data_IF_908526154706
#
_entry.id   IF_908526154706
#
_cell.length_a   1.000
_cell.length_b   1.000
_cell.length_c   1.000
_cell.angle_alpha   90.00
_cell.angle_beta   90.00
_cell.angle_gamma   90.00
#
_symmetry.space_group_name_H-M   'P 1'
#
loop_
_entity.id
_entity.type
_entity.pdbx_description
1 polymer ?
#
# COMPACT_ATOMS: atom_id res chain seq x y z
N UNK A 1 -24.03 25.12 -1.10
CA UNK A 1 -24.08 24.17 -1.87
C UNK A 1 -23.49 22.68 -1.39
N UNK A 2 -24.84 21.32 -0.85
CA UNK A 2 -23.49 20.65 -0.22
C UNK A 2 -22.50 20.04 -0.91
N UNK A 3 -21.56 19.71 0.38
CA UNK A 3 -20.23 19.44 0.04
C UNK A 3 -19.81 18.32 0.55
N UNK A 4 -18.70 17.61 -0.58
CA UNK A 4 -18.03 16.66 -0.12
C UNK A 4 -16.74 16.76 1.33
N UNK A 5 -16.74 15.20 1.41
CA UNK A 5 -16.30 15.53 2.81
C UNK A 5 -14.51 16.18 2.38
N UNK A 6 -14.14 16.02 1.27
CA UNK A 6 -12.89 16.82 0.80
C UNK A 6 -12.89 18.41 1.19
N UNK A 7 -14.37 18.98 0.66
CA UNK A 7 -14.34 20.18 0.57
C UNK A 7 -14.59 20.86 1.87
N UNK A 8 -15.40 20.24 2.67
CA UNK A 8 -15.41 20.52 4.24
C UNK A 8 -14.31 20.40 4.70
N UNK A 9 -13.46 19.18 4.56
CA UNK A 9 -12.15 19.61 5.26
C UNK A 9 -10.99 20.65 4.60
N UNK A 10 -11.31 20.85 3.44
CA UNK A 10 -10.42 22.06 2.71
C UNK A 10 -11.13 23.60 3.18
N UNK A 11 -11.93 23.65 3.20
CA UNK A 11 -12.84 24.70 3.17
C UNK A 11 -12.74 25.22 4.46
N UNK A 12 -12.54 23.83 6.22
CA UNK A 12 -12.39 24.49 7.31
C UNK A 12 -10.83 25.05 7.29
N UNK A 13 -10.15 24.07 6.80
CA UNK A 13 -8.27 24.35 7.70
C UNK A 13 -8.16 25.75 6.21
N UNK A 14 -8.65 26.14 5.13
CA UNK A 14 -8.65 27.73 4.85
C UNK A 14 -9.24 29.01 5.42
N UNK A 15 -10.29 28.52 6.27
CA UNK A 15 -11.01 29.36 7.19
C UNK A 15 -11.80 30.21 5.87
N UNK A 16 -12.38 29.21 4.85
CA UNK A 16 -13.38 29.99 3.78
C UNK A 16 -14.17 29.30 3.03
N UNK A 17 -14.96 29.59 2.60
CA UNK A 17 -15.82 28.89 1.58
C UNK A 17 -15.26 28.48 0.48
N UNK A 18 -14.94 26.66 0.38
CA UNK A 18 -14.17 26.43 -0.90
C UNK A 18 -14.83 25.42 -1.39
N UNK A 19 -14.40 24.96 -2.59
CA UNK A 19 -15.89 23.94 -3.78
C UNK A 19 -14.25 23.17 -4.50
N UNK A 20 -14.60 22.22 -5.33
CA UNK A 20 -14.06 21.69 -6.40
C UNK A 20 -13.50 22.53 -7.51
N UNK A 21 -12.09 22.81 -7.85
CA UNK A 21 -11.49 23.84 -8.67
C UNK A 21 -11.20 24.61 -7.97
N UNK A 22 -11.52 25.29 -6.63
CA UNK A 22 -10.71 26.37 -6.15
C UNK A 22 -9.47 26.07 -5.59
N UNK A 23 -8.71 27.69 -5.90
CA UNK A 23 -7.30 27.40 -5.11
C UNK A 23 -7.15 27.69 -3.70
N UNK A 24 -6.89 27.05 -2.86
CA UNK A 24 -6.77 27.66 -1.58
C UNK A 24 -4.83 27.42 -0.53
N UNK A 25 -4.93 28.48 -0.06
CA UNK A 25 -3.54 27.92 1.21
C UNK A 25 -4.16 27.42 2.16
N UNK A 26 -3.59 26.15 2.58
CA UNK A 26 -3.83 25.03 3.95
C UNK A 26 -2.47 25.00 4.29
N UNK A 27 -2.91 25.61 5.58
CA UNK A 27 -2.10 25.49 6.95
C UNK A 27 -2.14 23.80 7.03
N UNK A 28 -0.92 23.03 7.21
CA UNK A 28 -0.44 21.40 7.33
C UNK A 28 -0.46 21.12 9.20
N UNK A 29 -1.10 20.29 9.03
CA UNK A 29 -1.16 20.07 10.54
C UNK A 29 0.09 19.36 10.91
N UNK A 30 0.70 18.39 9.92
CA UNK A 30 2.23 17.47 9.84
C UNK A 30 2.64 17.60 8.51
N UNK A 31 3.92 17.64 8.45
CA UNK A 31 4.96 17.04 7.76
C UNK A 31 5.71 16.21 7.74
N UNK A 32 5.92 14.82 6.43
CA UNK A 32 6.32 13.52 6.67
C UNK A 32 7.49 13.91 5.67
N UNK A 33 8.57 13.90 6.03
CA UNK A 33 9.97 13.39 5.11
C UNK A 33 10.61 11.83 5.50
N UNK A 34 10.85 11.28 4.27
CA UNK A 34 11.49 10.12 4.53
C UNK A 34 13.28 9.85 3.65
N UNK A 35 13.52 9.07 4.04
CA UNK A 35 14.89 9.12 3.66
C UNK A 35 15.75 9.40 1.72
N UNK A 36 14.69 8.79 1.63
CA UNK A 36 14.53 8.62 0.07
C UNK A 36 14.99 9.74 -1.26
N UNK A 37 14.35 11.11 -0.50
CA UNK A 37 13.57 12.83 -0.87
C UNK A 37 14.92 13.87 0.03
N UNK A 38 15.58 13.00 0.87
CA UNK A 38 16.08 13.84 2.20
C UNK A 38 16.85 15.18 1.42
N UNK A 39 17.62 14.84 0.49
CA UNK A 39 18.84 15.43 -0.32
C UNK A 39 18.00 16.67 -0.81
N UNK A 40 17.02 16.33 -1.61
CA UNK A 40 16.38 17.15 -2.39
C UNK A 40 15.47 18.61 -1.33
N UNK A 41 15.01 17.56 -1.04
CA UNK A 41 14.15 18.77 0.31
C UNK A 41 15.08 19.50 0.97
N UNK A 42 16.14 19.28 1.50
CA UNK A 42 17.08 20.21 2.32
C UNK A 42 17.79 21.17 1.32
N UNK A 43 17.86 20.51 -0.02
CA UNK A 43 18.27 21.85 -0.86
C UNK A 43 16.89 22.95 -1.54
N UNK A 44 16.24 22.37 -1.50
CA UNK A 44 14.95 23.21 -1.69
C UNK A 44 14.58 24.03 -0.68
N UNK A 45 14.82 23.52 0.79
CA UNK A 45 14.78 24.58 2.19
C UNK A 45 16.22 25.76 1.48
N UNK A 46 17.32 25.12 1.44
CA UNK A 46 18.35 26.51 1.62
C UNK A 46 18.21 27.28 -0.04
N UNK A 47 17.71 26.58 -0.96
CA UNK A 47 16.77 27.49 -2.47
C UNK A 47 15.93 28.62 -1.62
N UNK A 48 15.18 28.27 -0.65
CA UNK A 48 14.27 29.17 -0.37
C UNK A 48 14.91 30.34 1.09
N UNK A 49 16.18 30.12 0.86
CA UNK A 49 16.53 31.06 2.00
C UNK A 49 16.64 30.73 3.21
N UNK A 50 15.91 29.20 3.53
CA UNK A 50 15.34 28.94 5.07
C UNK A 50 16.53 27.77 5.31
N UNK A 51 16.85 27.78 6.45
CA UNK A 51 17.85 27.01 7.46
C UNK A 51 17.26 26.33 8.62
N UNK A 52 15.94 27.11 8.96
CA UNK A 52 15.14 26.26 9.61
C UNK A 52 13.65 25.91 9.55
N UNK A 53 13.03 24.84 9.89
CA UNK A 53 11.80 24.45 9.90
C UNK A 53 10.77 24.89 10.47
N UNK A 54 9.69 25.19 10.09
CA UNK A 54 8.87 26.72 10.46
C UNK A 54 8.63 25.93 12.21
N UNK A 55 8.27 25.19 12.07
CA UNK A 55 7.79 24.21 13.69
C UNK A 55 8.67 23.05 13.43
N UNK A 56 9.44 22.40 14.51
CA UNK A 56 10.14 20.99 14.50
C UNK A 56 8.79 20.28 15.55
N UNK A 57 7.83 20.16 16.23
CA UNK A 57 7.05 19.42 16.54
C UNK A 57 6.09 18.89 15.56
N UNK A 58 6.18 19.79 14.57
CA UNK A 58 4.88 19.23 13.12
C UNK A 58 5.83 18.37 12.45
N UNK A 59 6.95 17.94 12.27
CA UNK A 59 7.68 17.30 11.35
C UNK A 59 8.12 16.22 11.69
N UNK A 60 7.68 15.13 11.07
CA UNK A 60 7.75 13.77 11.43
C UNK A 60 9.01 13.37 9.97
N UNK A 61 10.34 12.51 10.48
CA UNK A 61 11.23 12.24 9.82
C UNK A 61 11.65 10.57 9.45
N UNK A 62 11.59 10.17 8.63
CA UNK A 62 11.92 8.30 8.70
C UNK A 62 12.95 7.78 7.70
N UNK A 63 13.68 6.72 8.28
CA UNK A 63 14.50 6.18 7.95
C UNK A 63 14.08 4.88 7.60
N UNK A 64 13.25 4.38 6.14
CA UNK A 64 12.07 3.01 5.87
C UNK A 64 12.22 2.84 4.29
N UNK A 65 12.44 3.51 3.44
CA UNK A 65 12.24 3.30 2.20
C UNK A 65 13.88 2.57 2.01
N UNK A 66 15.27 2.93 2.20
CA UNK A 66 16.31 2.36 1.85
C UNK A 66 16.83 1.61 3.21
N UNK A 67 16.26 0.84 3.90
CA UNK A 67 16.86 0.51 4.93
C UNK A 67 16.57 -1.00 5.03
N UNK A 68 17.47 -1.61 5.65
CA UNK A 68 19.18 -1.07 6.22
C UNK A 68 19.57 -0.67 4.90
N UNK A 69 20.59 0.33 4.84
CA UNK A 69 20.83 0.99 3.95
C UNK A 69 21.92 -0.30 3.12
N UNK A 70 21.74 0.06 1.62
CA UNK A 70 21.82 -1.46 0.87
C UNK A 70 23.51 -1.08 0.54
N UNK A 71 23.85 -0.11 0.17
CA UNK A 71 25.40 0.57 0.16
C UNK A 71 26.29 1.58 0.95
N UNK A 72 26.88 1.93 0.76
CA UNK A 72 28.04 2.92 1.00
C UNK A 72 27.36 4.61 1.03
N UNK A 73 27.49 4.74 -0.37
CA UNK A 73 26.24 5.65 -0.44
C UNK A 73 25.20 6.28 0.61
N UNK A 74 24.05 5.08 0.29
CA UNK A 74 23.11 5.57 0.83
C UNK A 74 23.10 5.65 2.43
N UNK A 75 24.27 4.97 3.04
CA UNK A 75 24.66 4.91 4.51
C UNK A 75 24.90 6.27 4.66
N UNK A 76 26.19 6.94 4.02
CA UNK A 76 26.19 8.45 4.67
C UNK A 76 24.92 9.24 4.66
N UNK A 77 24.06 9.15 2.98
CA UNK A 77 22.95 10.05 2.95
C UNK A 77 21.86 9.85 4.49
N UNK A 78 21.94 8.57 4.97
CA UNK A 78 21.27 8.87 6.22
C UNK A 78 22.31 8.69 7.51
N UNK A 79 23.77 9.04 7.39
CA UNK A 79 24.28 9.53 8.06
C UNK A 79 23.88 11.01 8.59
N UNK A 80 23.70 11.88 6.90
CA UNK A 80 23.48 13.44 6.78
C UNK A 80 22.55 13.60 7.09
N UNK A 81 21.38 13.04 6.94
CA UNK A 81 19.76 12.77 7.82
C UNK A 81 19.79 13.22 8.92
N UNK A 82 20.67 12.47 9.78
CA UNK A 82 20.41 12.02 11.19
C UNK A 82 21.19 13.70 11.78
N UNK A 83 22.32 14.27 11.25
CA UNK A 83 22.65 15.03 11.43
C UNK A 83 22.07 16.19 11.58
N UNK A 84 21.42 16.27 10.13
CA UNK A 84 20.48 17.44 9.94
C UNK A 84 19.24 17.22 11.15
N UNK A 85 18.73 16.12 11.32
CA UNK A 85 17.30 16.21 11.54
C UNK A 85 18.01 16.38 13.45
N UNK A 86 18.85 15.82 13.87
CA UNK A 86 19.70 16.96 15.05
C UNK A 86 19.56 18.40 15.18
N UNK A 87 20.05 18.55 14.32
CA UNK A 87 20.77 20.21 13.84
C UNK A 87 19.53 21.30 13.79
N UNK A 88 17.85 20.57 13.08
CA UNK A 88 16.50 21.08 13.43
C UNK A 88 16.20 20.91 14.64
N UNK A 89 16.46 19.99 15.44
CA UNK A 89 15.66 19.87 17.16
C UNK A 89 14.46 19.45 16.36
N UNK A 90 14.44 18.43 15.44
CA UNK A 90 13.25 17.36 15.60
C UNK A 90 13.38 16.23 15.92
N UNK A 91 12.28 15.88 16.81
CA UNK A 91 12.15 15.14 17.77
C UNK A 91 11.61 13.73 17.54
N UNK A 92 10.20 14.36 16.29
CA UNK A 92 9.96 13.04 15.75
C UNK A 92 10.77 12.22 14.29
N UNK A 93 11.54 11.41 15.04
CA UNK A 93 12.71 10.57 13.99
C UNK A 93 12.54 8.96 14.39
N UNK A 94 12.23 8.31 13.53
CA UNK A 94 11.96 7.29 13.65
C UNK A 94 13.49 6.68 12.30
N UNK A 95 14.13 5.76 12.60
CA UNK A 95 15.34 5.55 12.22
C UNK A 95 15.20 4.21 11.97
N UNK A 96 16.18 3.58 11.01
CA UNK A 96 15.97 1.93 10.43
C UNK A 96 15.82 1.13 10.97
N UNK A 97 14.59 0.32 10.27
CA UNK A 97 14.26 -0.76 11.46
C UNK A 97 12.77 -0.31 12.67
N UNK A 98 13.03 1.05 12.76
CA UNK A 98 10.86 1.77 13.04
C UNK A 98 10.36 0.99 12.42
N UNK A 99 10.00 1.48 10.82
CA UNK A 99 8.83 0.83 10.10
C UNK A 99 8.68 1.80 8.81
N UNK A 100 7.59 1.36 8.53
CA UNK A 100 6.99 2.69 7.71
C UNK A 100 6.33 3.60 7.79
N UNK A 101 7.00 4.62 7.34
CA UNK A 101 6.22 6.27 7.61
C UNK A 101 4.79 6.11 7.62
N UNK A 102 4.23 5.78 6.74
CA UNK A 102 2.73 5.94 6.91
C UNK A 102 2.08 4.88 7.98
N UNK A 103 2.49 3.69 8.13
CA UNK A 103 1.92 2.83 9.31
C UNK A 103 2.36 3.50 10.63
N UNK A 104 3.85 4.15 10.57
CA UNK A 104 3.81 4.62 12.17
C UNK A 104 3.13 5.93 12.29
N UNK A 105 3.11 7.13 11.06
CA UNK A 105 1.87 7.88 11.37
C UNK A 105 0.51 8.02 11.84
N UNK A 106 -0.01 6.79 11.34
CA UNK A 106 -1.22 6.54 11.95
C UNK A 106 -1.14 5.79 13.21
N UNK A 107 -0.19 4.61 13.23
CA UNK A 107 -0.30 3.98 14.43
C UNK A 107 -0.08 4.90 15.94
N UNK A 108 0.77 5.82 15.98
CA UNK A 108 1.08 6.92 16.91
C UNK A 108 0.49 7.98 17.12
N UNK A 109 -0.85 8.47 16.17
CA UNK A 109 -2.09 8.79 16.14
C UNK A 109 -1.40 10.37 16.34
N UNK A 110 -0.21 10.54 14.56
CA UNK A 110 0.39 11.61 14.19
C UNK A 110 -0.55 12.46 13.02
N UNK A 111 -1.49 11.62 13.06
CA UNK A 111 -2.92 11.85 12.00
C UNK A 111 -4.25 12.29 12.32
N UNK A 112 -4.93 13.21 12.16
CA UNK A 112 -5.56 13.69 12.99
C UNK A 112 -6.58 14.25 11.80
N UNK A 113 -8.30 13.51 12.18
CA UNK A 113 -9.60 13.82 11.00
C UNK A 113 -9.43 15.38 10.89
N UNK A 114 -9.65 15.54 10.20
CA UNK A 114 -10.60 16.57 9.45
C UNK A 114 -8.91 17.62 9.22
N UNK A 115 -7.80 17.33 9.33
CA UNK A 115 -6.54 18.06 9.16
C UNK A 115 -5.82 17.71 8.00
N UNK A 116 -5.00 18.89 7.37
CA UNK A 116 -4.25 18.49 6.20
C UNK A 116 -2.90 17.76 6.86
N UNK A 117 -2.48 16.64 5.61
CA UNK A 117 -1.15 16.20 6.26
C UNK A 117 -0.34 15.92 4.77
N UNK A 118 0.76 16.59 4.84
CA UNK A 118 1.54 16.51 3.35
C UNK A 118 2.77 15.38 4.29
N UNK A 119 3.06 14.49 2.84
CA UNK A 119 4.32 13.49 3.11
C UNK A 119 4.95 13.27 1.38
N UNK A 120 6.17 13.38 1.50
CA UNK A 120 7.24 13.40 0.58
C UNK A 120 7.18 11.90 -0.47
N UNK A 121 6.12 11.17 0.27
CA UNK A 121 5.90 9.39 -0.26
C UNK A 121 4.52 9.97 -1.34
N UNK A 122 4.29 9.00 -1.97
CA UNK A 122 3.33 9.19 -2.60
C UNK A 122 1.49 8.44 -2.21
N UNK A 123 2.22 7.15 -1.43
CA UNK A 123 1.15 7.19 -0.25
C UNK A 123 0.32 7.61 0.64
N UNK A 124 0.99 8.94 0.63
CA UNK A 124 0.54 9.41 2.15
C UNK A 124 -0.93 10.24 2.34
N UNK A 125 -1.88 9.78 1.12
CA UNK A 125 -3.22 9.14 0.63
C UNK A 125 -3.41 8.52 2.31
N UNK A 126 -2.30 7.31 2.96
CA UNK A 126 -3.03 6.38 3.74
C UNK A 126 -3.12 6.80 4.80
N UNK A 127 -3.04 8.26 5.64
CA UNK A 127 -3.46 9.18 6.49
C UNK A 127 -5.00 9.42 6.40
N UNK A 128 -5.62 9.12 5.55
CA UNK A 128 -7.08 9.08 5.15
C UNK A 128 -7.66 8.03 5.80
N UNK A 129 -6.99 7.04 6.38
CA UNK A 129 -7.47 6.14 6.90
C UNK A 129 -8.32 6.39 8.22
N UNK A 130 -7.80 7.53 9.01
CA UNK A 130 -8.33 8.45 9.99
C UNK A 130 -9.44 9.69 9.56
N UNK A 131 -9.34 10.23 8.54
CA UNK A 131 -9.83 10.86 7.88
C UNK A 131 -9.27 12.37 7.74
N UNK A 132 -8.32 12.04 7.93
CA UNK A 132 -7.12 13.45 7.36
C UNK A 132 -7.68 13.56 6.07
N UNK A 133 -7.11 14.74 4.94
CA UNK A 133 -6.71 15.00 4.25
C UNK A 133 -5.30 14.64 3.80
N UNK A 134 -4.60 13.57 3.81
CA UNK A 134 -3.35 13.17 3.40
C UNK A 134 -2.94 13.10 1.92
N UNK A 135 -1.76 14.00 2.15
CA UNK A 135 -1.27 14.08 0.12
C UNK A 135 0.22 13.88 0.17
N UNK A 136 0.72 13.30 -0.80
CA UNK A 136 1.80 13.07 -0.86
C UNK A 136 2.61 14.93 -2.13
N UNK A 137 3.53 14.97 -1.82
CA UNK A 137 3.84 16.08 -2.72
C UNK A 137 4.99 15.80 -2.85
N UNK A 138 6.11 16.35 -3.95
CA UNK A 138 6.82 16.46 -4.79
C UNK A 138 8.22 17.15 -3.50
N UNK A 139 9.45 16.85 -3.38
CA UNK A 139 10.32 17.42 -2.80
C UNK A 139 10.58 19.33 -2.29
N UNK A 140 9.80 20.03 -3.81
CA UNK A 140 9.93 21.27 -3.60
C UNK A 140 8.77 21.64 -2.96
N UNK A 141 7.57 21.04 -2.72
CA UNK A 141 6.43 21.26 -2.05
C UNK A 141 6.47 21.34 -0.65
N UNK A 142 6.93 19.96 -0.23
CA UNK A 142 7.30 19.76 0.75
C UNK A 142 8.48 20.41 1.87
N UNK A 143 9.44 21.11 0.82
CA UNK A 143 10.50 22.27 1.49
C UNK A 143 9.90 23.69 1.44
N UNK A 144 8.74 24.07 0.43
CA UNK A 144 7.80 24.85 0.97
C UNK A 144 7.03 24.80 2.13
N UNK A 145 6.47 23.57 2.20
CA UNK A 145 5.55 23.17 3.68
C UNK A 145 6.39 23.51 4.95
N UNK A 146 7.83 22.44 4.86
CA UNK A 146 8.58 22.85 6.21
C UNK A 146 8.62 24.68 6.63
N UNK A 147 9.47 24.89 5.14
CA UNK A 147 9.53 26.45 5.63
C UNK A 147 8.36 27.36 5.81
N UNK A 148 7.13 27.14 5.78
CA UNK A 148 5.83 28.08 6.02
C UNK A 148 4.92 27.75 7.04
N UNK A 149 5.22 26.42 7.03
CA UNK A 149 3.83 25.36 8.00
C UNK A 149 2.41 25.56 6.83
N UNK A 150 2.41 25.60 5.45
CA UNK A 150 1.13 25.96 4.94
C UNK A 150 1.67 25.30 3.25
N UNK A 151 0.85 25.28 2.55
CA UNK A 151 0.90 24.52 1.15
C UNK A 151 -0.64 24.81 0.12
N UNK A 152 -0.37 25.16 -0.87
CA UNK A 152 -1.12 25.59 -2.06
C UNK A 152 -2.07 24.47 -2.28
N UNK A 153 -3.36 24.18 -2.60
CA UNK A 153 -4.03 22.70 -2.84
C UNK A 153 -5.36 23.61 -3.68
N UNK A 154 -5.25 22.44 -5.14
CA UNK A 154 -6.17 22.99 -5.85
C UNK A 154 -7.62 22.14 -5.10
N UNK A 155 -8.64 22.42 -4.44
CA UNK A 155 -9.79 21.39 -4.04
C UNK A 155 -10.38 20.61 -5.29
N UNK A 156 -10.03 19.16 -5.07
CA UNK A 156 -10.17 18.28 -5.82
C UNK A 156 -11.57 17.48 -5.69
N UNK A 157 -12.47 17.24 -6.85
CA UNK A 157 -13.64 16.92 -7.13
C UNK A 157 -13.38 14.95 -6.59
N UNK A 158 -14.56 14.75 -5.38
CA UNK A 158 -14.53 13.68 -5.37
C UNK A 158 -15.19 12.22 -6.05
N UNK A 159 -14.87 11.43 -5.69
CA UNK A 159 -15.18 9.83 -5.88
C UNK A 159 -15.58 9.25 -5.02
N UNK A 160 -16.75 8.82 -5.01
CA UNK A 160 -17.35 7.91 -4.24
C UNK A 160 -17.24 6.55 -4.15
N UNK A 161 -16.96 5.95 -3.24
CA UNK A 161 -16.55 4.22 -2.95
C UNK A 161 -17.78 3.83 -1.77
N UNK A 162 -18.21 3.16 -2.19
CA UNK A 162 -19.47 2.21 -1.04
C UNK A 162 -19.02 0.51 -1.41
N UNK A 163 -18.86 0.38 0.06
CA UNK A 163 -18.79 -1.45 -0.07
C UNK A 163 -19.90 -1.64 0.42
N UNK A 164 -20.88 -2.75 0.41
CA UNK A 164 -22.01 -3.26 0.78
C UNK A 164 -21.60 -4.75 1.09
N UNK A 165 -22.41 -5.48 1.63
CA UNK A 165 -22.16 -7.17 2.07
C UNK A 165 -21.09 -6.81 3.32
N UNK A 166 -20.60 -8.33 3.39
CA UNK A 166 -19.35 -8.75 4.00
C UNK A 166 -19.11 -9.85 3.14
N UNK A 167 -17.13 -9.52 3.14
CA UNK A 167 -16.74 -10.41 2.62
C UNK A 167 -16.51 -12.03 3.96
N UNK A 168 -16.43 -13.10 2.28
CA UNK A 168 -16.68 -14.27 2.52
C UNK A 168 -14.93 -14.20 2.99
N UNK A 169 -15.07 -15.74 3.57
CA UNK A 169 -13.56 -15.93 4.20
C UNK A 169 -12.51 -16.27 3.00
N UNK A 170 -11.50 -15.49 3.31
CA UNK A 170 -10.59 -15.39 2.26
C UNK A 170 -10.51 -14.51 1.32
N UNK A 171 -11.44 -13.61 1.45
CA UNK A 171 -11.28 -12.28 1.00
C UNK A 171 -11.39 -11.36 2.11
N UNK A 172 -10.13 -10.24 1.62
CA UNK A 172 -9.60 -8.83 2.35
C UNK A 172 -10.08 -7.74 1.75
N UNK A 173 -9.94 -6.71 2.32
CA UNK A 173 -9.81 -5.54 2.15
C UNK A 173 -9.12 -4.90 0.84
N UNK A 174 -7.56 -5.94 0.95
CA UNK A 174 -6.96 -5.81 -0.38
C UNK A 174 -7.78 -6.26 -1.60
N UNK A 175 -8.43 -7.20 -1.59
CA UNK A 175 -9.04 -7.69 -2.57
C UNK A 175 -10.21 -6.81 -3.22
N UNK A 176 -10.74 -5.76 -2.09
CA UNK A 176 -11.92 -4.86 -2.74
C UNK A 176 -11.59 -3.23 -3.27
N UNK A 177 -10.31 -3.31 -2.44
CA UNK A 177 -9.39 -2.12 -3.36
C UNK A 177 -8.85 -2.31 -4.34
N UNK A 178 -8.08 -3.75 -4.85
CA UNK A 178 -7.90 -3.91 -6.26
C UNK A 178 -9.36 -4.00 -6.95
N UNK A 179 -10.38 -4.33 -6.38
CA UNK A 179 -12.00 -4.51 -7.70
C UNK A 179 -11.73 -2.75 -7.74
N UNK A 180 -11.66 -1.87 -6.95
CA UNK A 180 -12.12 -0.56 -7.09
C UNK A 180 -11.21 0.12 -8.12
N UNK A 181 -9.51 -0.71 -8.15
CA UNK A 181 -8.25 -0.14 -8.65
C UNK A 181 -9.04 -0.33 -10.33
N UNK A 182 -9.42 -1.64 -10.85
CA UNK A 182 -9.78 -2.04 -11.98
C UNK A 182 -10.89 -1.14 -12.71
N UNK A 183 -12.13 -1.01 -11.50
CA UNK A 183 -13.25 0.18 -11.84
C UNK A 183 -12.25 1.28 -12.05
N UNK A 184 -11.97 2.03 -11.99
CA UNK A 184 -11.31 3.30 -11.79
C UNK A 184 -10.75 3.65 -12.57
N UNK A 185 -9.59 2.73 -12.66
CA UNK A 185 -8.16 2.29 -13.87
C UNK A 185 -6.80 3.53 -12.98
N UNK A 186 -5.97 3.38 -14.05
CA UNK A 186 -4.76 3.95 -13.14
C UNK A 186 -4.72 5.61 -12.69
N UNK A 187 -5.48 5.93 -13.77
CA UNK A 187 -5.54 7.83 -14.19
C UNK A 187 -6.73 7.89 -13.68
N UNK A 188 -8.02 7.15 -13.19
CA UNK A 188 -9.35 7.79 -13.50
C UNK A 188 -10.02 8.55 -12.48
N UNK A 189 -8.85 8.24 -11.34
CA UNK A 189 -9.09 9.41 -10.16
C UNK A 189 -8.15 10.52 -10.50
N UNK A 190 -7.51 10.84 -11.14
CA UNK A 190 -6.49 11.86 -11.39
C UNK A 190 -6.78 13.56 -10.94
N UNK A 191 -6.25 13.30 -9.80
CA UNK A 191 -6.37 14.70 -8.42
C UNK A 191 -7.80 14.55 -7.80
N UNK A 192 -7.97 13.87 -7.96
CA UNK A 192 -9.56 13.30 -7.29
C UNK A 192 -9.17 13.47 -5.56
N UNK A 193 -10.36 13.02 -4.83
CA UNK A 193 -10.38 12.56 -3.53
C UNK A 193 -11.25 11.37 -3.95
N UNK A 194 -10.77 9.70 -3.32
CA UNK A 194 -11.41 9.00 -3.11
C UNK A 194 -12.53 8.97 -1.85
N UNK A 195 -13.61 9.22 -1.89
CA UNK A 195 -14.20 8.90 0.01
C UNK A 195 -14.75 7.64 -0.06
N UNK A 196 -14.41 6.71 0.86
CA UNK A 196 -15.18 5.31 1.31
C UNK A 196 -16.17 5.83 2.44
N UNK A 197 -17.27 5.18 1.66
CA UNK A 197 -18.83 5.11 2.90
C UNK A 197 -18.91 3.52 2.98
N UNK A 198 -19.04 3.70 4.29
CA UNK A 198 -19.47 2.59 4.98
C UNK A 198 -18.53 1.75 5.54
N UNK A 199 -16.89 2.26 5.19
CA UNK A 199 -15.60 1.73 5.80
C UNK A 199 -15.07 2.47 7.41
N UNK A 200 -15.70 3.68 7.60
CA UNK A 200 -15.51 3.82 8.84
C UNK A 200 -15.38 2.81 10.06
N UNK A 201 -15.90 1.87 10.71
CA UNK A 201 -15.61 0.75 11.27
C UNK A 201 -14.84 -0.45 11.05
N UNK A 202 -14.00 -0.35 9.81
CA UNK A 202 -12.94 -1.43 9.23
C UNK A 202 -12.20 -1.17 10.72
N UNK A 203 -11.66 -2.45 10.40
CA UNK A 203 -10.18 -2.13 11.52
C UNK A 203 -9.17 -1.43 10.67
N UNK A 204 -8.43 -0.62 11.45
CA UNK A 204 -7.15 0.07 11.05
C UNK A 204 -6.21 -0.22 9.98
N UNK A 205 -6.04 -1.17 9.85
CA UNK A 205 -5.31 -1.52 9.47
C UNK A 205 -5.93 -1.86 7.36
N UNK A 206 -7.24 -2.40 7.47
CA UNK A 206 -7.78 -2.13 6.40
C UNK A 206 -8.20 -0.86 6.07
N UNK A 207 -8.52 0.25 6.62
CA UNK A 207 -8.59 1.30 6.56
C UNK A 207 -7.68 2.03 5.94
N UNK A 208 -6.10 2.22 6.29
CA UNK A 208 -4.57 2.37 5.94
C UNK A 208 -4.75 1.60 4.44
N UNK A 209 -5.16 0.33 3.59
CA UNK A 209 -5.27 -0.16 2.70
C UNK A 209 -5.99 0.26 1.46
N UNK A 210 -7.10 0.55 2.29
CA UNK A 210 -8.34 1.68 0.92
C UNK A 210 -7.37 2.87 0.83
N UNK A 211 -7.09 3.38 2.03
CA UNK A 211 -7.04 5.15 1.44
C UNK A 211 -5.44 4.91 0.63
N UNK A 212 -4.35 4.37 1.45
CA UNK A 212 -3.45 4.14 0.66
C UNK A 212 -3.58 3.83 -0.91
N UNK A 213 -4.28 3.37 -0.90
CA UNK A 213 -3.72 2.27 -2.78
C UNK A 213 -5.10 3.02 -3.60
N UNK A 214 -5.54 4.84 -2.65
CA UNK A 214 -6.06 5.27 -3.98
C UNK A 214 -4.87 6.38 -4.82
N UNK A 215 -3.91 5.93 -4.15
CA UNK A 215 -2.75 6.62 -4.83
C UNK A 215 -2.48 5.96 -6.56
N UNK A 216 -2.82 4.23 -6.45
CA UNK A 216 -2.47 3.95 -7.62
C UNK A 216 -4.08 4.21 -8.92
N UNK A 217 -4.75 5.04 -8.41
CA UNK A 217 -6.10 5.35 -9.30
C UNK A 217 -5.36 7.01 -9.45
N UNK A 218 -4.25 7.67 -9.51
CA UNK A 218 -3.73 9.29 -9.51
C UNK A 218 -4.43 10.08 -8.13
N UNK A 219 -5.38 9.71 -7.38
CA UNK A 219 -5.68 10.25 -6.38
C UNK A 219 -4.98 11.41 -6.00
N UNK A 220 -5.46 12.32 -5.28
CA UNK A 220 -4.83 13.62 -4.73
C UNK A 220 -4.76 13.07 -3.06
N UNK A 221 -5.63 12.55 -2.83
CA UNK A 221 -6.14 12.17 -1.65
C UNK A 221 -7.28 11.02 -1.00
N UNK A 222 -7.46 10.48 -0.43
CA UNK A 222 -8.38 8.66 -0.05
C UNK A 222 -8.61 8.89 1.34
N UNK A 223 -9.95 8.94 1.46
CA UNK A 223 -10.44 9.51 2.44
C UNK A 223 -11.74 8.50 3.26
N UNK A 224 -11.73 7.81 4.41
CA UNK A 224 -12.65 6.89 5.29
C UNK A 224 -13.18 7.78 5.73
N UNK A 225 -14.66 7.89 5.63
CA UNK A 225 -15.45 8.55 6.00
C UNK A 225 -15.84 8.20 7.22
N UNK A 226 -16.12 8.95 8.50
CA UNK A 226 -15.69 8.73 9.68
C UNK A 226 -17.14 7.60 10.33
N UNK A 227 -16.98 6.66 11.39
CA UNK A 227 -18.34 6.57 12.09
C UNK A 227 -19.00 7.14 12.70
N UNK A 228 -20.77 6.83 12.79
CA UNK A 228 -21.81 7.71 13.13
C UNK A 228 -21.81 8.23 14.45
N UNK A 229 -20.39 7.82 14.78
CA UNK A 229 -20.18 8.74 16.71
C UNK A 229 -18.98 9.96 16.27
N UNK A 230 -18.38 10.10 15.27
CA UNK A 230 -17.67 11.15 15.04
C UNK A 230 -18.68 12.65 14.73
N UNK A 231 -18.01 13.71 14.61
CA UNK A 231 -18.41 15.18 14.58
C UNK A 231 -19.40 15.30 13.08
N UNK A 232 -20.38 15.84 13.21
CA UNK A 232 -21.58 16.15 11.65
C UNK A 232 -20.46 16.03 10.82
N UNK A 233 -19.01 17.28 11.12
CA UNK A 233 -18.62 17.59 9.92
C UNK A 233 -17.77 17.19 9.66
N UNK A 234 -17.44 15.91 10.15
CA UNK A 234 -16.07 14.78 9.17
C UNK A 234 -17.24 13.99 8.55
N UNK A 235 -18.54 14.11 8.04
CA UNK A 235 -19.26 13.54 6.91
C UNK A 235 -19.49 14.51 5.66
N UNK A 236 -19.77 14.20 4.46
CA UNK A 236 -20.06 14.48 3.27
C UNK A 236 -21.90 14.79 3.63
N UNK A 237 -21.86 16.30 3.11
CA UNK A 237 -23.61 16.65 3.07
C UNK A 237 -24.50 15.89 2.50
N UNK A 238 -25.65 15.57 2.90
CA UNK A 238 -26.62 15.07 2.11
C UNK A 238 -26.89 16.09 0.60
N UNK A 239 -26.93 15.09 -0.55
CA UNK A 239 -26.62 15.53 -1.75
C UNK A 239 -25.41 16.16 -2.28
N UNK A 240 -24.20 15.70 -1.38
CA UNK A 240 -22.96 16.29 -1.98
C UNK A 240 -22.68 15.73 -3.25
N UNK A 241 -22.47 16.39 -4.35
CA UNK A 241 -22.08 15.92 -5.93
C UNK A 241 -20.94 15.17 -6.25
N UNK A 242 -20.83 14.07 -6.61
CA UNK A 242 -19.55 13.27 -6.87
C UNK A 242 -19.10 13.42 -8.14
N UNK A 243 -18.40 13.17 -8.56
CA UNK A 243 -17.72 12.90 -10.19
C UNK A 243 -17.88 12.06 -10.79
N UNK A 244 -17.64 10.48 -10.10
CA UNK A 244 -17.75 9.10 -9.93
C UNK A 244 -18.34 8.55 -8.28
N UNK A 245 -19.51 7.05 -8.56
CA UNK A 245 -19.66 6.40 -7.89
C UNK A 245 -19.10 5.01 -7.83
N UNK A 246 -18.56 4.56 -7.28
CA UNK A 246 -18.66 3.11 -7.68
C UNK A 246 -19.03 2.36 -6.27
N UNK A 247 -19.89 0.88 -6.72
CA UNK A 247 -19.93 0.19 -5.49
C UNK A 247 -19.97 -1.06 -5.87
N UNK A 248 -19.28 -1.48 -4.31
CA UNK A 248 -18.85 -3.26 -4.27
C UNK A 248 -19.18 -4.23 -3.48
N UNK A 249 -19.99 -4.83 -3.91
CA UNK A 249 -20.32 -6.10 -3.52
C UNK A 249 -19.55 -7.22 -2.54
N UNK A 250 -19.24 -7.15 -1.18
CA UNK A 250 -17.93 -7.49 -0.40
C UNK A 250 -18.58 -8.96 -0.96
N UNK A 251 -20.24 -9.50 -0.76
CA UNK A 251 -20.52 -10.92 -0.35
C UNK A 251 -20.54 -11.83 -1.55
N UNK A 252 -20.14 -11.35 -3.27
CA UNK A 252 -20.09 -11.56 -3.99
C UNK A 252 -18.48 -11.57 -4.93
N UNK A 253 -17.53 -10.53 -4.37
CA UNK A 253 -16.40 -10.57 -3.93
C UNK A 253 -15.48 -11.88 -4.18
N UNK A 254 -14.56 -12.59 -5.29
CA UNK A 254 -13.30 -13.22 -4.94
C UNK A 254 -12.33 -12.27 -4.92
N UNK A 255 -11.44 -13.14 -4.36
CA UNK A 255 -9.93 -12.64 -4.19
C UNK A 255 -9.25 -12.25 -5.36
N UNK A 256 -8.66 -11.39 -5.85
CA UNK A 256 -8.26 -10.53 -6.77
C UNK A 256 -7.07 -10.75 -7.20
N UNK A 257 -6.74 -11.04 -8.42
CA UNK A 257 -4.85 -10.40 -8.51
C UNK A 257 -4.85 -9.13 -9.61
N UNK A 258 -3.88 -8.65 -9.16
CA UNK A 258 -3.61 -7.53 -10.16
C UNK A 258 -2.14 -8.30 -11.34
N UNK A 259 -2.44 -8.07 -12.44
CA UNK A 259 -1.36 -9.17 -13.12
C UNK A 259 -0.35 -7.85 -13.72
N UNK A 260 0.71 -8.05 -13.95
CA UNK A 260 1.86 -7.37 -14.56
C UNK A 260 1.56 -6.47 -15.80
N UNK A 261 2.11 -5.92 -15.99
CA UNK A 261 2.98 -4.67 -15.50
C UNK A 261 2.04 -3.84 -15.39
N UNK A 262 0.87 -3.61 -14.83
CA UNK A 262 -0.40 -2.63 -14.69
C UNK A 262 -0.77 -3.08 -13.59
N UNK A 263 -1.07 -2.05 -12.30
CA UNK A 263 -1.78 -2.46 -10.80
C UNK A 263 -3.72 -2.58 -11.20
N UNK A 264 -4.11 -2.02 -12.65
CA UNK A 264 -5.45 -1.79 -12.67
C UNK A 264 -5.67 -3.32 -13.25
N UNK A 265 -5.15 -3.73 -14.19
CA UNK A 265 -5.23 -5.12 -15.18
C UNK A 265 -5.73 -6.10 -13.84
N UNK A 266 -6.28 -5.89 -13.33
CA UNK A 266 -7.17 -7.01 -12.58
C UNK A 266 -8.13 -7.93 -12.73
N UNK A 267 -8.03 -9.42 -12.12
CA UNK A 267 -8.75 -10.43 -12.76
C UNK A 267 -8.96 -10.98 -11.69
N UNK A 268 -10.13 -11.98 -10.93
CA UNK A 268 -10.42 -12.82 -10.30
C UNK A 268 -9.38 -13.90 -10.19
N UNK A 269 -9.57 -14.57 -8.93
CA UNK A 269 -8.51 -15.24 -8.48
C UNK A 269 -8.77 -16.54 -9.84
N UNK A 270 -10.22 -17.50 -9.84
CA UNK A 270 -10.44 -18.21 -10.52
C UNK A 270 -9.57 -18.31 -12.03
N UNK A 271 -8.94 -17.27 -12.49
CA UNK A 271 -8.18 -17.23 -13.80
C UNK A 271 -7.15 -16.98 -13.94
N UNK A 272 -6.55 -16.58 -12.37
CA UNK A 272 -5.29 -17.00 -12.63
C UNK A 272 -4.37 -17.62 -11.67
N UNK A 273 -5.45 -19.08 -11.25
CA UNK A 273 -4.85 -20.40 -10.28
C UNK A 273 -3.80 -21.40 -11.76
N UNK A 274 -2.98 -21.67 -10.56
CA UNK A 274 -1.53 -22.46 -11.41
C UNK A 274 -0.70 -21.42 -12.12
N UNK A 275 -0.65 -19.87 -12.41
CA UNK A 275 0.66 -19.06 -12.30
C UNK A 275 1.26 -19.62 -11.35
N UNK A 276 2.86 -20.03 -12.12
CA UNK A 276 4.28 -20.20 -11.49
C UNK A 276 4.44 -19.25 -10.29
N UNK A 277 4.89 -19.14 -9.13
CA UNK A 277 5.42 -18.16 -8.79
C UNK A 277 6.76 -18.57 -7.98
N UNK A 278 8.43 -17.59 -7.65
CA UNK A 278 9.31 -17.98 -7.22
C UNK A 278 9.77 -16.91 -6.17
N UNK A 279 8.89 -16.21 -6.54
CA UNK A 279 8.95 -15.27 -4.75
C UNK A 279 7.31 -15.07 -4.49
N UNK A 280 7.18 -14.83 -3.16
CA UNK A 280 6.52 -14.31 -2.35
C UNK A 280 6.74 -13.38 -1.39
N UNK A 281 6.33 -12.14 -1.95
CA UNK A 281 6.50 -10.57 -0.85
C UNK A 281 5.19 -10.42 -0.19
N UNK A 282 5.43 -10.43 1.41
CA UNK A 282 4.18 -10.16 2.33
C UNK A 282 5.18 -9.46 3.05
N UNK A 283 4.53 -8.08 3.03
CA UNK A 283 4.97 -6.59 3.73
C UNK A 283 4.62 -5.66 3.16
N UNK A 284 5.01 -4.49 3.26
CA UNK A 284 4.69 -3.15 3.07
C UNK A 284 3.84 -2.21 3.43
N UNK A 285 3.55 -1.06 3.22
CA UNK A 285 2.54 0.05 4.15
C UNK A 285 1.14 -0.49 3.61
N UNK A 286 1.27 -1.70 3.23
CA UNK A 286 -0.86 -1.74 2.96
C UNK A 286 -1.12 -3.06 3.48
N UNK A 287 -0.06 -4.22 3.53
CA UNK A 287 -0.08 -5.40 3.80
C UNK A 287 0.83 -5.76 4.86
N UNK A 288 1.51 -5.27 5.34
CA UNK A 288 3.01 -6.05 6.31
C UNK A 288 2.14 -5.69 8.04
N UNK A 289 1.09 -5.71 8.17
CA UNK A 289 0.26 -5.76 9.82
C UNK A 289 0.43 -7.24 10.57
N UNK A 290 0.17 -7.20 11.73
CA UNK A 290 0.03 -8.05 12.67
C UNK A 290 -1.08 -9.22 11.46
N UNK A 291 -2.09 -7.87 11.68
CA UNK A 291 -3.42 -9.11 11.16
C UNK A 291 -2.76 -9.51 9.88
N UNK A 292 -1.77 -8.92 8.52
CA UNK A 292 -1.86 -9.83 7.56
C UNK A 292 -1.15 -10.97 7.53
N UNK A 293 0.17 -10.86 8.45
CA UNK A 293 0.91 -11.98 8.70
C UNK A 293 -0.21 -13.41 9.92
N UNK A 294 -0.66 -12.71 10.75
CA UNK A 294 -1.67 -13.42 11.04
C UNK A 294 -2.36 -14.37 9.47
N UNK A 295 -3.01 -13.55 8.66
CA UNK A 295 -3.80 -14.13 7.69
C UNK A 295 -2.98 -15.17 6.81
N UNK A 296 -1.78 -14.66 6.82
CA UNK A 296 -0.50 -16.06 6.27
C UNK A 296 0.08 -16.80 7.25
N UNK A 297 -0.12 -16.74 8.51
CA UNK A 297 -0.02 -18.02 9.46
C UNK A 297 -1.09 -19.08 9.39
N UNK A 298 -2.15 -18.53 9.33
CA UNK A 298 -3.69 -19.73 9.08
C UNK A 298 -2.85 -20.56 8.52
N UNK A 299 -2.32 -19.99 6.99
CA UNK A 299 -1.99 -21.11 6.06
C UNK A 299 -0.86 -21.95 6.63
N UNK A 300 -0.01 -21.33 6.48
CA UNK A 300 1.51 -21.98 6.75
C UNK A 300 1.98 -22.20 8.34
N UNK A 301 1.05 -22.01 9.31
CA UNK A 301 0.99 -23.15 10.29
C UNK A 301 1.52 -24.12 10.51
N UNK A 302 2.57 -24.85 11.00
CA UNK A 302 2.62 -26.43 11.23
C UNK A 302 3.23 -26.69 9.74
N UNK A 303 3.47 -26.28 8.61
CA UNK A 303 4.16 -26.39 7.14
C UNK A 303 4.93 -25.70 6.33
N UNK A 304 5.32 -26.33 5.52
CA UNK A 304 6.90 -25.49 4.82
C UNK A 304 5.75 -25.42 3.45
N UNK A 305 7.09 -24.01 3.04
CA UNK A 305 6.71 -23.66 1.60
C UNK A 305 7.13 -24.12 1.07
N UNK A 306 6.85 -24.25 -0.53
CA UNK A 306 7.47 -24.92 -1.88
C UNK A 306 8.93 -24.31 -1.47
N UNK A 307 9.72 -25.67 -2.04
CA UNK A 307 11.27 -25.63 -2.17
C UNK A 307 11.49 -24.64 -3.38
N UNK A 308 10.60 -24.35 -4.16
CA UNK A 308 11.16 -23.56 -5.34
C UNK A 308 11.00 -22.03 -4.80
N UNK A 309 10.33 -21.87 -3.62
CA UNK A 309 9.44 -20.83 -3.43
C UNK A 309 10.50 -20.09 -2.07
N UNK A 310 10.82 -18.70 -2.70
CA UNK A 310 11.15 -17.57 -1.44
C UNK A 310 10.22 -16.82 -1.08
N UNK A 311 9.80 -16.97 0.02
CA UNK A 311 8.99 -16.40 0.76
C UNK A 311 9.70 -14.94 1.63
N UNK A 312 10.05 -13.71 1.27
CA UNK A 312 10.14 -12.48 2.27
C UNK A 312 8.72 -11.99 2.66
N UNK A 313 9.23 -11.61 4.39
CA UNK A 313 8.11 -10.94 5.48
C UNK A 313 8.89 -9.73 5.87
N UNK A 314 7.92 -8.69 5.42
CA UNK A 314 8.44 -7.41 6.28
C UNK A 314 7.50 -6.89 7.13
N UNK A 315 7.43 -6.91 8.60
CA UNK A 315 6.82 -6.05 9.07
C UNK A 315 6.80 -4.62 9.12
N UNK A 316 5.70 -4.04 8.65
CA UNK A 316 5.37 -2.74 9.02
C UNK A 316 5.94 -1.72 9.99
N UNK A 317 5.70 -2.18 10.94
CA UNK A 317 6.11 -1.38 11.82
C UNK A 317 7.15 -2.41 13.08
N UNK A 318 7.70 -1.93 13.93
CA UNK A 318 8.60 -2.39 15.06
C UNK A 318 7.47 -3.19 16.27
N UNK A 319 6.32 -2.06 16.21
CA UNK A 319 5.21 -2.73 16.83
C UNK A 319 4.65 -3.90 16.21
N UNK A 320 4.22 -3.79 15.02
CA UNK A 320 3.62 -5.00 14.46
C UNK A 320 4.47 -6.49 14.45
N UNK A 321 6.12 -6.18 14.36
CA UNK A 321 7.44 -7.28 14.85
C UNK A 321 7.00 -7.71 15.74
N UNK A 322 7.01 -6.62 16.59
CA UNK A 322 6.83 -7.44 18.37
C UNK A 322 5.47 -8.15 19.02
N UNK A 323 4.09 -7.37 18.35
CA UNK A 323 3.28 -8.25 18.59
C UNK A 323 3.02 -9.96 18.37
N UNK A 324 3.67 -9.31 16.60
CA UNK A 324 4.23 -10.61 15.60
C UNK A 324 5.33 -11.82 16.51
N UNK A 325 5.96 -11.35 17.02
CA UNK A 325 7.03 -12.22 17.80
C UNK A 325 5.73 -12.68 18.79
N UNK A 326 5.13 -11.85 20.12
CA UNK A 326 4.46 -11.93 21.04
C UNK A 326 3.26 -13.13 21.12
N UNK A 327 2.66 -12.90 19.83
CA UNK A 327 1.53 -13.99 19.88
C UNK A 327 2.52 -15.15 18.79
N UNK A 328 3.50 -15.19 18.46
CA UNK A 328 3.46 -16.84 17.58
C UNK A 328 3.87 -16.99 16.39
N UNK A 329 3.07 -15.34 16.05
CA UNK A 329 3.02 -15.33 14.85
C UNK A 329 4.40 -15.66 13.58
N UNK A 330 5.06 -14.63 13.73
CA UNK A 330 6.76 -15.08 13.36
C UNK A 330 7.11 -16.17 13.54
N UNK A 331 7.30 -16.90 14.41
CA UNK A 331 7.82 -17.96 14.68
C UNK A 331 6.53 -19.08 13.50
N UNK A 332 5.50 -19.04 13.58
CA UNK A 332 5.18 -19.54 12.58
C UNK A 332 5.50 -19.24 10.65
N UNK A 333 5.76 -18.05 10.54
CA UNK A 333 5.97 -18.00 9.17
C UNK A 333 7.58 -17.89 9.15
N UNK A 334 8.53 -17.91 10.19
CA UNK A 334 9.82 -18.67 10.15
C UNK A 334 10.03 -19.98 9.79
N UNK A 335 9.52 -20.60 11.10
CA UNK A 335 9.62 -22.42 10.92
C UNK A 335 8.95 -22.75 9.57
N UNK A 336 7.86 -21.88 8.71
CA UNK A 336 7.86 -22.60 7.43
C UNK A 336 8.27 -22.22 6.41
N UNK A 337 9.61 -21.29 6.91
CA UNK A 337 10.94 -21.05 5.70
C UNK A 337 10.91 -19.65 5.29
N UNK A 338 10.22 -18.72 5.68
CA UNK A 338 10.18 -17.43 5.62
C UNK A 338 11.49 -16.75 6.14
N UNK A 339 11.82 -16.03 5.11
CA UNK A 339 12.84 -14.71 6.07
C UNK A 339 12.10 -13.45 6.24
N UNK A 340 12.53 -13.37 7.49
CA UNK A 340 11.88 -12.17 8.79
C UNK A 340 12.63 -10.98 7.86
N UNK A 341 12.53 -10.09 7.23
CA UNK A 341 13.38 -8.73 7.14
C UNK A 341 12.87 -7.61 7.64
N UNK A 342 13.50 -6.56 8.34
CA UNK A 342 13.34 -5.37 9.01
C UNK A 342 12.51 -4.67 8.57
N UNK A 343 11.65 -4.37 10.11
CA UNK A 343 10.54 -3.32 9.56
C UNK A 343 10.97 -2.19 8.94
N UNK A 344 10.24 -2.11 8.12
CA UNK A 344 10.29 -0.54 6.57
C UNK A 344 9.75 -1.29 5.45
N UNK A 345 10.31 -0.49 4.22
CA UNK A 345 9.47 -0.90 3.23
C UNK A 345 9.93 -2.55 2.48
N UNK A 346 11.05 -2.60 2.69
CA UNK A 346 11.97 -3.97 2.44
C UNK A 346 11.76 -4.24 0.93
N UNK A 347 12.08 -5.08 -0.31
CA UNK A 347 11.57 -5.07 -1.30
C UNK A 347 10.67 -4.29 -2.10
N UNK A 348 9.82 -4.09 -1.90
CA UNK A 348 8.85 -3.39 -2.43
C UNK A 348 8.96 -2.45 -3.74
N UNK A 349 10.35 -1.68 -2.76
CA UNK A 349 10.85 -0.11 -3.93
C UNK A 349 12.12 -1.05 -5.00
N UNK A 350 12.54 -2.27 -4.46
CA UNK A 350 13.92 -2.54 -5.29
C UNK A 350 15.26 -1.68 -4.27
N UNK A 351 15.24 -1.26 -3.10
CA UNK A 351 15.98 -0.44 -2.82
C UNK A 351 16.40 -1.27 -1.26
N UNK A 352 16.25 -2.36 -1.07
CA UNK A 352 16.76 -3.36 0.09
C UNK A 352 17.63 -4.54 -0.55
N UNK A 353 17.73 -5.31 0.25
CA UNK A 353 17.57 -6.97 -0.15
C UNK A 353 16.41 -7.66 -0.33
N UNK A 354 16.37 -8.39 -1.17
CA UNK A 354 15.29 -9.40 -1.21
C UNK A 354 15.13 -8.99 -2.90
N UNK A 355 15.56 -8.37 -3.84
CA UNK A 355 15.42 -7.57 -5.32
C UNK A 355 14.78 -9.16 -6.11
N UNK A 356 14.06 -9.02 -6.94
CA UNK A 356 14.13 -9.73 -8.21
C UNK A 356 14.96 -9.89 -9.34
N UNK A 357 15.86 -11.23 -9.37
CA UNK A 357 16.38 -11.64 -10.61
C UNK A 357 16.05 -11.60 -12.03
N UNK A 358 16.14 -11.62 -13.17
CA UNK A 358 15.61 -11.94 -14.18
C UNK A 358 15.09 -13.27 -14.34
N UNK A 359 13.60 -12.75 -14.79
CA UNK A 359 12.73 -14.04 -15.18
C UNK A 359 11.84 -14.65 -13.85
N UNK A 360 12.59 -13.84 -12.62
CA UNK A 360 11.72 -14.16 -11.61
C UNK A 360 10.10 -13.51 -11.84
N UNK A 361 9.22 -14.42 -11.06
CA UNK A 361 7.46 -14.53 -11.30
C UNK A 361 7.76 -14.13 -9.42
N UNK A 362 6.83 -13.26 -9.36
CA UNK A 362 6.95 -12.64 -7.54
C UNK A 362 5.26 -12.70 -7.64
N UNK A 363 4.69 -12.73 -6.73
CA UNK A 363 2.96 -12.70 -5.66
C UNK A 363 3.30 -11.63 -4.52
N UNK A 364 3.64 -10.44 -4.81
CA UNK A 364 3.84 -9.58 -3.70
C UNK A 364 2.34 -9.09 -3.08
N UNK A 365 2.34 -8.15 -1.88
CA UNK A 365 1.10 -8.12 -1.25
C UNK A 365 1.36 -6.09 -1.13
N UNK A 366 2.56 -5.97 -2.25
CA UNK A 366 2.61 -4.25 -2.23
C UNK A 366 1.46 -4.18 -3.29
N UNK A 367 1.97 -2.63 -3.50
CA UNK A 367 1.28 -1.38 -4.24
C UNK A 367 1.18 -1.59 -5.48
N UNK A 368 2.45 -1.41 -6.26
CA UNK A 368 2.57 -1.65 -7.51
C UNK A 368 3.46 -2.98 -8.34
N UNK A 369 3.27 -3.24 -9.45
CA UNK A 369 3.90 -3.92 -10.31
C UNK A 369 4.20 -3.43 -11.68
N UNK A 370 4.51 -2.77 -11.79
CA UNK A 370 5.53 -2.07 -12.86
C UNK A 370 6.40 -2.77 -13.16
N UNK A 371 7.04 -3.04 -14.50
CA UNK A 371 8.72 -3.29 -14.50
C UNK A 371 9.77 -3.01 -14.11
N UNK A 372 10.74 -3.45 -13.24
CA UNK A 372 11.67 -3.31 -12.63
C UNK A 372 11.40 -2.67 -11.29
N UNK A 373 9.99 -2.77 -10.67
CA UNK A 373 9.70 -1.95 -9.42
C UNK A 373 10.25 -3.09 -8.02
N UNK A 374 10.34 -3.71 -8.05
CA UNK A 374 10.99 -4.65 -7.19
C UNK A 374 12.79 -5.37 -7.29
N UNK A 375 13.57 -4.65 -8.55
CA UNK A 375 14.24 -5.00 -9.11
C UNK A 375 14.54 -5.13 -10.44
N UNK A 376 15.00 -6.53 -11.32
CA UNK A 376 15.04 -6.72 -12.60
C UNK A 376 13.75 -6.22 -13.28
N UNK A 377 13.72 -5.68 -14.41
CA UNK A 377 13.00 -5.06 -15.54
C UNK A 377 12.20 -6.62 -16.17
N UNK A 378 13.44 -7.41 -16.11
CA UNK A 378 12.52 -8.98 -16.94
C UNK A 378 11.93 -9.54 -15.82
N UNK A 379 11.83 -9.36 -14.49
CA UNK A 379 10.99 -9.82 -13.44
C UNK A 379 9.20 -9.43 -13.58
N UNK A 380 8.46 -10.47 -13.62
CA UNK A 380 7.06 -10.23 -13.00
C UNK A 380 6.34 -10.38 -11.93
N UNK A 381 5.64 -8.88 -11.48
CA UNK A 381 5.03 -9.13 -10.17
C UNK A 381 3.93 -9.34 -10.22
N UNK A 382 3.44 -10.44 -9.86
CA UNK A 382 1.59 -9.81 -9.66
C UNK A 382 1.23 -9.80 -7.98
N UNK A 383 0.07 -9.17 -8.21
CA UNK A 383 -0.42 -8.56 -6.52
C UNK A 383 -1.50 -9.46 -6.09
N UNK A 384 -1.55 -9.82 -4.75
CA UNK A 384 -2.23 -10.34 -4.40
C UNK A 384 -2.73 -10.14 -2.60
N UNK A 385 -3.71 -10.56 -2.36
CA UNK A 385 -3.61 -10.58 -1.11
C UNK A 385 -3.22 -11.58 0.22
N UNK A 386 -2.44 -11.45 1.49
CA UNK A 386 -1.98 -12.00 2.16
C UNK A 386 -2.63 -13.52 2.04
N UNK A 387 -3.84 -14.05 2.26
CA UNK A 387 -4.13 -15.05 2.26
C UNK A 387 -3.73 -15.78 0.90
N UNK A 388 -3.60 -15.23 -0.20
CA UNK A 388 -3.26 -15.91 -1.44
C UNK A 388 -1.70 -15.86 -1.60
N UNK A 389 -0.67 -14.62 -0.98
CA UNK A 389 0.40 -14.84 -0.76
C UNK A 389 1.00 -16.38 -0.39
N UNK A 390 0.01 -16.38 0.72
CA UNK A 390 0.50 -17.95 1.90
C UNK A 390 0.46 -19.03 0.90
N UNK A 391 -0.82 -19.22 0.30
CA UNK A 391 -0.95 -20.43 -0.34
C UNK A 391 0.00 -20.52 -1.69
N UNK A 392 -0.01 -19.55 -2.32
CA UNK A 392 1.22 -19.39 -3.28
C UNK A 392 2.65 -19.32 -2.75
N UNK A 393 3.04 -19.35 -1.64
CA UNK A 393 4.16 -19.98 -1.13
C UNK A 393 3.98 -21.42 -1.14
N UNK A 394 3.14 -21.55 0.10
CA UNK A 394 3.31 -22.80 0.06
C UNK A 394 2.99 -24.12 -0.92
N UNK A 395 2.66 -23.64 -2.31
CA UNK A 395 2.08 -24.61 -3.46
C UNK A 395 3.10 -24.08 -4.38
N UNK A 396 4.08 -23.13 -4.20
CA UNK A 396 4.47 -22.84 -5.44
C UNK A 396 3.89 -21.99 -7.00
N UNK A 397 2.06 -22.08 -6.53
CA UNK A 397 1.17 -21.53 -7.64
C UNK A 397 0.53 -20.14 -6.91
N UNK A 398 0.02 -19.61 -7.72
CA UNK A 398 -1.45 -18.72 -7.61
C UNK A 398 -2.20 -19.69 -7.49
N UNK A 399 -2.89 -19.46 -6.24
CA UNK A 399 -4.60 -20.83 -6.36
C UNK A 399 -5.49 -19.74 -4.90
N UNK A 400 -6.62 -20.20 -5.02
CA UNK A 400 -7.93 -19.64 -4.78
C UNK A 400 -7.63 -20.06 -2.79
N UNK A 401 -7.28 -18.91 -1.72
CA UNK A 401 -7.15 -19.60 -0.43
C UNK A 401 -8.29 -20.53 -0.07
N UNK A 402 -9.54 -20.30 -0.45
CA UNK A 402 -10.80 -20.11 0.28
C UNK A 402 -11.05 -21.61 0.46
N UNK A 403 -10.73 -22.65 -0.40
CA UNK A 403 -10.05 -23.75 0.00
C UNK A 403 -9.98 -24.61 1.21
N UNK A 404 -8.52 -24.17 0.99
CA UNK A 404 -7.47 -24.44 2.33
C UNK A 404 -8.09 -23.60 3.41
N UNK A 405 -8.69 -22.93 3.90
CA UNK A 405 -8.76 -22.23 4.97
C UNK A 405 -10.40 -23.26 5.58
N UNK A 406 -11.21 -23.87 4.47
CA UNK A 406 -12.10 -24.36 5.10
C UNK A 406 -11.93 -26.48 4.87
N UNK A 407 -11.19 -26.60 4.43
CA UNK A 407 -10.63 -27.86 4.37
C UNK A 407 -10.16 -28.57 5.60
N UNK A 408 -10.53 -29.72 6.05
CA UNK A 408 -10.19 -30.59 6.91
C UNK A 408 -8.30 -30.61 7.01
N UNK A 409 -7.69 -31.19 7.97
CA UNK A 409 -6.01 -31.31 7.66
C UNK A 409 -5.57 -32.00 6.40
N UNK A 410 -6.39 -33.62 6.34
CA UNK A 410 -5.94 -34.15 5.31
C UNK A 410 -6.52 -33.73 3.97
N UNK A 411 -7.78 -32.72 3.69
CA UNK A 411 -8.06 -32.38 2.32
C UNK A 411 -7.47 -31.18 1.67
N UNK A 412 -6.59 -30.38 3.35
CA UNK A 412 -5.52 -28.95 2.83
C UNK A 412 -4.08 -30.15 2.19
N UNK A 413 -3.56 -31.17 3.23
CA UNK A 413 -2.40 -31.48 2.37
C UNK A 413 -2.58 -32.20 0.73
N UNK A 414 -3.65 -32.77 0.55
CA UNK A 414 -4.00 -33.15 -0.84
C UNK A 414 -4.46 -32.03 -1.34
N UNK A 415 -4.71 -31.10 -1.41
CA UNK A 415 -4.75 -29.54 -2.46
C UNK A 415 -3.80 -29.29 -2.17
N UNK A 416 -2.46 -29.36 -1.30
CA UNK A 416 -1.10 -28.73 -1.35
C UNK A 416 -0.10 -29.75 -2.35
N UNK A 417 -0.24 -30.90 -1.99
CA UNK A 417 0.05 -32.50 -2.97
C UNK A 417 -0.28 -31.68 -4.49
N UNK A 418 -1.08 -32.00 -4.81
CA UNK A 418 -1.72 -31.87 -5.71
C UNK A 418 -1.17 -30.35 -7.35
N UNK A 419 -1.32 -29.40 -6.52
CA UNK A 419 -0.62 -28.49 -6.75
C UNK A 419 0.69 -28.08 -6.77
N UNK A 420 1.53 -28.46 -6.32
CA UNK A 420 2.87 -28.97 -6.34
C UNK A 420 3.59 -29.93 -6.97
N UNK A 421 2.75 -30.92 -7.54
CA UNK A 421 2.42 -32.24 -8.64
C UNK A 421 2.62 -31.47 -10.06
N UNK A 422 1.50 -30.88 -10.14
CA UNK A 422 1.29 -29.37 -11.51
C UNK A 422 2.33 -28.52 -11.39
N UNK A 423 3.06 -27.91 -10.83
CA UNK A 423 4.01 -27.42 -11.30
C UNK A 423 5.49 -28.29 -11.28
N UNK A 424 5.41 -29.33 -10.86
CA UNK A 424 6.34 -30.29 -10.95
C UNK A 424 6.46 -30.53 -12.54
N UNK A 425 5.35 -31.13 -13.01
CA UNK A 425 4.82 -31.34 -14.08
C UNK A 425 5.48 -30.26 -15.11
N UNK A 426 4.92 -29.20 -14.98
CA UNK A 426 5.13 -28.24 -16.09
C UNK A 426 6.59 -27.26 -16.34
N UNK A 427 7.28 -27.54 -14.88
CA UNK A 427 8.56 -27.44 -14.73
C UNK A 427 9.66 -28.49 -16.15
N UNK A 428 9.09 -29.79 -15.74
CA UNK A 428 9.40 -30.79 -17.52
C UNK A 428 9.23 -30.53 -18.41
N UNK A 429 8.02 -29.56 -18.64
CA UNK A 429 8.04 -29.39 -19.89
C UNK A 429 7.67 -28.24 -20.32
N UNK A 430 8.02 -27.32 -19.61
CA UNK A 430 8.40 -25.51 -20.44
C UNK A 430 9.55 -24.77 -19.08
N UNK A 431 10.79 -24.79 -19.96
CA UNK A 431 11.42 -23.02 -19.45
C UNK A 431 10.99 -21.93 -19.71
N UNK A 432 9.42 -21.66 -20.05
CA UNK A 432 8.97 -20.49 -20.59
C UNK A 432 7.78 -20.59 -19.57
N UNK A 433 8.21 -19.71 -18.40
CA UNK A 433 7.23 -19.10 -17.26
C UNK A 433 6.26 -17.87 -17.90
N UNK A 434 7.28 -17.14 -18.82
CA UNK A 434 6.80 -15.86 -20.28
C UNK A 434 5.34 -16.17 -20.79
N UNK A 435 5.10 -17.48 -21.36
CA UNK A 435 4.36 -17.70 -21.64
C UNK A 435 2.46 -17.56 -21.25
N UNK A 436 2.43 -18.09 -20.01
CA UNK A 436 1.56 -17.70 -19.23
C UNK A 436 1.02 -16.46 -18.95
N UNK A 437 2.35 -15.88 -18.24
CA UNK A 437 1.85 -14.35 -17.88
C UNK A 437 1.48 -13.67 -19.15
N UNK A 438 1.69 -14.07 -20.24
CA UNK A 438 1.86 -13.29 -21.40
C UNK A 438 0.01 -13.48 -22.03
N UNK A 439 -0.32 -14.88 -21.42
CA UNK A 439 -1.79 -15.13 -21.47
C UNK A 439 -2.50 -14.76 -20.77
N UNK A 440 -2.21 -14.56 -19.40
CA UNK A 440 -3.03 -13.38 -18.35
C UNK A 440 -2.92 -12.48 -18.33
N UNK A 441 -1.79 -11.60 -19.20
CA UNK A 441 -2.24 -9.79 -19.18
C UNK A 441 -2.89 -10.15 -20.72
N UNK A 442 -2.67 -10.93 -21.55
CA UNK A 442 -3.78 -10.61 -22.80
C UNK A 442 -5.41 -10.74 -21.88
N UNK A 443 -6.15 -11.87 -21.76
CA UNK A 443 -7.17 -12.13 -20.83
C UNK A 443 -7.48 -10.28 -20.00
N UNK A 444 -6.07 -10.23 -19.09
CA UNK A 444 -6.63 -9.11 -18.14
C UNK A 444 -6.89 -7.52 -19.24
N UNK A 445 -6.42 -7.66 -20.92
CA UNK A 445 -6.43 -6.42 -21.70
C UNK A 445 -8.20 -6.91 -22.47
N UNK A 446 -8.02 -8.07 -22.26
CA UNK A 446 -9.60 -7.66 -22.76
C UNK A 446 -11.02 -7.91 -21.57
N UNK A 447 -10.59 -7.51 -20.83
CA UNK A 447 -11.52 -7.22 -19.90
C UNK A 447 -12.04 -5.48 -19.61
N UNK A 448 -11.73 -4.65 -20.91
CA UNK A 448 -11.91 -3.74 -20.99
C UNK A 448 -11.07 -2.64 -20.12
N UNK A 449 -9.97 -2.72 -19.49
CA UNK A 449 -8.52 -1.88 -19.33
C UNK A 449 -8.27 -1.55 -21.00
N UNK A 450 -8.82 -0.71 -21.95
CA UNK A 450 -8.37 -0.40 -22.66
C UNK A 450 -7.15 1.05 -22.48
N UNK A 451 -5.80 0.29 -22.64
CA UNK A 451 -4.71 0.76 -22.43
C UNK A 451 -4.13 1.02 -23.87
N UNK A 452 -4.07 2.08 -24.71
CA UNK A 452 -3.38 2.29 -25.91
C UNK A 452 -1.97 1.91 -25.50
N UNK A 453 -1.03 1.33 -25.93
CA UNK A 453 0.41 0.92 -25.90
C UNK A 453 0.93 1.72 -26.62
N UNK A 454 0.95 3.25 -26.14
CA UNK A 454 2.64 3.72 -27.26
C UNK A 454 3.41 3.38 -26.22
N UNK A 455 4.83 3.06 -27.46
CA UNK A 455 6.10 2.79 -27.12
C UNK A 455 6.96 3.77 -26.26
#
# INVERSE_FOLDING_TARGET
MPKTLAEKILSRVAARDAKAGDLVIAPVSRVMVHDSVIDAVMAGLRDLGKEKVWDTTKVAVFVDHAAPAPTPVVADSHRVLREWVRAQGIATFYDAGEGVCHQIMVEEGYCEPGTVIVGSDSHSNSYGAVGAFGAGMGATDIAVALALGRTWLRVPESIKVTFTGRPRKGVTMKDAIMRVVREIGTDGARYACVEFHGAGSLPQGDRITLAGMTTEMGAKAGIVVATPEAPDWLFPDRGAAYANEVTVDLSTLEPQIAVPPRVDQVIDISEAIGQPVDVVFLGSCTNGRLVDMRQAATVLRGRRISPEVRLEVVPSSRRQFEDAMADGTLLALSTAGAVIGSSGCGPCLGRTGGVLAGQEICLSTANRNYRGRMGSADASIFIGSPYVAAVAALTGVIDDPRPYLEASEAEFDDLVERRRSERAGRGAASVRSGDRSRELMVAAARIGVAAEIDD
#
